data_IF_625731803863
#
_entry.id   IF_625731803863
#
_cell.length_a   1.000
_cell.length_b   1.000
_cell.length_c   1.000
_cell.angle_alpha   90.00
_cell.angle_beta   90.00
_cell.angle_gamma   90.00
#
_symmetry.space_group_name_H-M   'P 1'
#
loop_
_entity.id
_entity.type
_entity.pdbx_description
1 polymer ?
#
# COMPACT_ATOMS: atom_id res chain seq x y z
N UNK A 1 14.95 22.16 15.24
CA UNK A 1 14.31 22.25 14.16
C UNK A 1 13.60 21.28 13.50
N UNK A 2 12.55 20.79 12.94
CA UNK A 2 12.09 20.01 12.44
C UNK A 2 12.51 19.75 11.21
N UNK A 3 13.01 18.65 10.03
CA UNK A 3 13.81 18.53 9.29
C UNK A 3 12.57 18.91 7.87
N UNK A 4 13.15 19.58 6.94
CA UNK A 4 12.50 20.12 5.46
C UNK A 4 12.20 18.60 4.58
N UNK A 5 11.61 19.07 4.01
CA UNK A 5 10.93 17.71 2.99
C UNK A 5 11.64 16.85 2.19
N UNK A 6 13.22 17.85 2.06
CA UNK A 6 14.40 18.27 0.87
C UNK A 6 15.27 17.02 2.05
N UNK A 7 15.38 17.76 2.97
CA UNK A 7 16.52 16.88 3.74
C UNK A 7 16.04 15.22 3.78
N UNK A 8 14.38 15.39 4.30
CA UNK A 8 13.87 13.51 4.39
C UNK A 8 14.36 12.93 2.75
N UNK A 9 13.81 13.69 1.73
CA UNK A 9 14.06 13.13 0.92
C UNK A 9 15.50 12.55 0.45
N UNK A 10 16.19 13.79 0.97
CA UNK A 10 18.22 13.41 0.78
C UNK A 10 18.75 12.06 1.59
N UNK A 11 17.84 11.75 3.06
CA UNK A 11 18.51 11.40 3.67
C UNK A 11 17.49 9.74 3.06
N UNK A 12 16.66 9.66 2.70
CA UNK A 12 15.54 8.81 2.03
C UNK A 12 16.76 8.10 0.69
N UNK A 13 17.21 8.75 -0.03
CA UNK A 13 17.82 8.31 -1.24
C UNK A 13 19.32 7.16 -0.73
N UNK A 14 20.12 7.30 -0.17
CA UNK A 14 20.68 6.75 0.15
C UNK A 14 20.45 5.18 0.94
N UNK A 15 19.49 5.45 1.56
CA UNK A 15 19.01 3.93 2.85
C UNK A 15 18.29 3.50 1.78
N UNK A 16 17.38 3.46 0.63
CA UNK A 16 16.86 3.06 -0.49
C UNK A 16 17.90 2.37 -1.32
N UNK A 17 19.12 2.85 -1.83
CA UNK A 17 20.11 2.27 -2.60
C UNK A 17 20.64 1.63 -1.71
N UNK A 18 20.91 1.13 -0.59
CA UNK A 18 21.50 0.14 0.75
C UNK A 18 20.67 -0.71 0.39
N UNK A 19 19.28 -0.80 0.84
CA UNK A 19 18.35 -1.77 0.82
C UNK A 19 18.37 -2.76 -0.62
N UNK A 20 18.14 -1.92 -1.95
CA UNK A 20 18.25 -2.90 -3.12
C UNK A 20 19.61 -3.55 -2.93
N UNK A 21 20.90 -2.86 -3.04
CA UNK A 21 22.32 -3.62 -2.82
C UNK A 21 21.94 -4.57 -1.90
N UNK A 22 21.68 -4.66 -0.86
CA UNK A 22 21.17 -6.16 0.45
C UNK A 22 20.28 -7.17 0.10
N UNK A 23 19.06 -6.82 -1.18
CA UNK A 23 18.70 -7.26 -1.46
C UNK A 23 18.89 -8.05 -3.07
N UNK A 24 19.75 -7.45 -3.61
CA UNK A 24 20.99 -8.49 -4.55
C UNK A 24 22.04 -9.33 -3.99
N UNK A 25 22.22 -8.61 -2.73
CA UNK A 25 23.11 -10.04 -2.07
C UNK A 25 22.34 -10.85 -1.08
N UNK A 26 21.28 -11.06 -1.08
CA UNK A 26 20.59 -12.07 -0.57
C UNK A 26 20.18 -11.74 0.78
N UNK A 27 20.25 -10.51 1.41
CA UNK A 27 20.11 -10.07 3.03
C UNK A 27 19.02 -9.67 2.92
N UNK A 28 18.05 -10.52 3.44
CA UNK A 28 16.72 -10.49 2.90
C UNK A 28 15.92 -9.63 4.17
N UNK A 29 16.35 -9.59 5.67
CA UNK A 29 15.78 -9.04 6.25
C UNK A 29 16.43 -7.69 6.82
N UNK A 30 17.79 -7.15 5.99
CA UNK A 30 18.51 -6.06 5.83
C UNK A 30 17.78 -5.31 5.08
N UNK A 31 17.42 -5.85 4.24
CA UNK A 31 16.95 -5.39 2.81
C UNK A 31 15.60 -4.76 3.14
N UNK A 32 14.30 -5.49 4.07
CA UNK A 32 12.98 -4.88 4.37
C UNK A 32 13.25 -3.99 5.20
N UNK A 33 14.26 -4.04 6.56
CA UNK A 33 14.40 -2.89 7.69
C UNK A 33 14.50 -1.79 6.77
N UNK A 34 15.61 -1.60 5.98
CA UNK A 34 16.12 -0.61 5.01
C UNK A 34 14.93 -0.04 4.01
N UNK A 35 14.32 -0.89 3.19
CA UNK A 35 13.26 -0.32 2.89
C UNK A 35 12.03 0.23 3.43
N UNK A 36 11.75 -0.29 4.82
CA UNK A 36 10.98 0.47 5.58
C UNK A 36 11.28 1.83 6.12
N UNK A 37 12.27 1.86 6.57
CA UNK A 37 13.30 3.11 6.95
C UNK A 37 12.65 4.26 5.71
N UNK A 38 13.21 3.87 4.61
CA UNK A 38 13.51 4.69 3.51
C UNK A 38 11.87 5.12 3.52
N UNK A 39 10.87 3.97 2.71
CA UNK A 39 9.76 4.37 3.01
C UNK A 39 9.08 5.26 3.78
N UNK A 40 9.74 5.14 5.19
CA UNK A 40 8.83 6.23 6.21
C UNK A 40 9.23 7.51 6.02
N UNK A 41 10.40 7.95 5.74
CA UNK A 41 11.12 9.24 5.58
C UNK A 41 10.33 9.84 4.08
N UNK A 42 10.31 8.88 2.84
CA UNK A 42 9.42 9.26 2.16
C UNK A 42 7.70 9.98 2.34
N UNK A 43 7.64 9.43 3.28
CA UNK A 43 5.68 9.40 3.74
C UNK A 43 5.75 10.41 4.78
N UNK A 44 6.72 10.94 5.22
CA UNK A 44 7.02 12.29 6.37
C UNK A 44 7.05 12.85 5.27
N UNK A 45 7.78 13.17 4.83
CA UNK A 45 8.14 14.04 3.54
C UNK A 45 6.58 14.84 2.39
N UNK A 46 6.04 13.37 2.16
CA UNK A 46 5.15 13.86 1.16
C UNK A 46 3.77 14.40 2.47
N UNK A 47 4.06 14.20 3.67
CA UNK A 47 2.83 14.55 4.30
C UNK A 47 3.28 16.72 4.49
N UNK A 48 4.51 16.65 4.18
CA UNK A 48 4.44 18.36 3.93
C UNK A 48 4.15 18.71 2.55
N UNK A 49 4.63 18.29 1.50
CA UNK A 49 3.96 18.25 -0.08
C UNK A 49 2.70 18.87 -0.10
N UNK A 50 2.53 19.79 -0.52
CA UNK A 50 1.13 20.01 -1.32
C UNK A 50 0.34 18.90 -1.91
N UNK A 51 -1.11 18.69 -1.94
CA UNK A 51 -1.48 17.31 -2.81
C UNK A 51 -1.89 17.80 -3.87
N UNK A 52 -1.68 17.04 -5.00
CA UNK A 52 -1.65 17.25 -6.07
C UNK A 52 -0.15 18.12 -6.99
N UNK A 53 0.75 17.97 -6.21
CA UNK A 53 1.69 18.80 -6.73
C UNK A 53 2.85 17.38 -7.97
N UNK A 54 2.94 18.77 -8.94
CA UNK A 54 3.51 17.58 -9.72
C UNK A 54 5.00 16.57 -9.11
N UNK A 55 5.33 17.19 -8.44
CA UNK A 55 6.67 16.73 -7.78
C UNK A 55 6.36 15.65 -6.33
N UNK A 56 5.13 16.24 -5.64
CA UNK A 56 4.74 14.74 -4.84
C UNK A 56 4.22 13.16 -5.55
N UNK A 57 3.49 13.78 -6.82
CA UNK A 57 3.34 12.61 -7.77
C UNK A 57 4.19 11.83 -8.15
N UNK A 58 5.30 12.24 -8.91
CA UNK A 58 6.82 11.51 -8.90
C UNK A 58 6.96 10.91 -8.13
N UNK A 59 7.05 11.67 -6.69
CA UNK A 59 7.40 10.48 -5.90
C UNK A 59 6.51 9.55 -5.30
N UNK A 60 5.29 9.92 -5.27
CA UNK A 60 4.63 8.75 -4.68
C UNK A 60 4.49 7.53 -5.99
N UNK A 61 5.02 7.99 -6.98
CA UNK A 61 4.88 6.78 -7.81
C UNK A 61 5.90 5.72 -7.73
N UNK A 62 7.31 6.41 -7.21
CA UNK A 62 8.69 5.73 -7.08
C UNK A 62 8.36 5.66 -5.51
N UNK A 63 7.38 5.95 -4.42
CA UNK A 63 6.74 5.77 -3.13
C UNK A 63 6.34 4.31 -3.52
N UNK A 64 5.21 3.82 -4.33
CA UNK A 64 4.69 2.94 -5.16
C UNK A 64 5.46 1.68 -4.94
N UNK A 65 6.47 1.69 -5.61
CA UNK A 65 7.05 0.56 -6.34
C UNK A 65 7.96 0.20 -4.88
N UNK A 66 8.58 0.88 -4.01
CA UNK A 66 9.31 0.06 -2.99
C UNK A 66 8.25 -0.44 -1.75
N UNK A 67 6.78 -0.04 -1.82
CA UNK A 67 5.78 -0.20 -1.10
C UNK A 67 5.62 -1.90 -1.48
N UNK A 68 5.41 -2.08 -2.80
CA UNK A 68 5.13 -3.27 -3.77
C UNK A 68 6.27 -4.20 -3.42
N UNK A 69 7.44 -3.52 -3.62
CA UNK A 69 8.82 -4.39 -2.79
C UNK A 69 8.70 -4.81 -1.77
N UNK A 70 8.77 -4.13 -0.46
CA UNK A 70 8.42 -4.91 0.71
C UNK A 70 7.40 -5.88 1.22
N UNK A 71 6.26 -5.63 0.15
CA UNK A 71 5.18 -6.66 0.33
C UNK A 71 5.53 -7.73 0.10
N UNK A 72 5.76 -8.06 -1.37
CA UNK A 72 6.54 -9.25 -2.19
C UNK A 72 7.67 -9.83 -1.35
N UNK A 73 8.69 -9.00 -0.81
CA UNK A 73 9.62 -9.76 0.11
C UNK A 73 8.46 -10.14 1.33
N UNK A 74 8.36 -9.45 2.09
CA UNK A 74 7.33 -9.99 3.32
C UNK A 74 6.27 -11.55 2.76
N UNK A 75 6.00 -11.74 1.94
CA UNK A 75 5.22 -12.51 1.40
C UNK A 75 6.07 -13.98 1.22
N UNK A 76 6.76 -13.42 0.49
CA UNK A 76 8.13 -14.70 0.62
C UNK A 76 9.00 -15.01 1.51
N UNK A 77 9.05 -14.29 2.23
CA UNK A 77 10.29 -14.20 3.75
C UNK A 77 8.65 -14.06 4.77
N UNK A 78 7.87 -15.00 4.36
CA UNK A 78 6.99 -15.13 5.57
C UNK A 78 7.61 -16.45 6.97
N UNK A 79 8.05 -15.41 7.75
CA UNK A 79 8.02 -15.46 9.02
C UNK A 79 7.12 -16.23 9.60
N UNK A 80 7.00 -17.18 10.65
CA UNK A 80 6.02 -16.96 10.71
C UNK A 80 5.45 -16.45 12.62
N UNK A 81 4.97 -15.25 11.91
CA UNK A 81 4.24 -14.15 12.44
C UNK A 81 2.99 -14.75 13.10
N UNK A 82 2.75 -14.75 14.44
CA UNK A 82 1.49 -15.28 15.14
C UNK A 82 0.58 -14.07 14.31
N UNK A 83 -0.45 -15.08 13.62
CA UNK A 83 -1.49 -14.69 12.85
C UNK A 83 -2.68 -15.23 13.30
N UNK A 84 -3.57 -13.98 13.69
CA UNK A 84 -5.06 -14.50 13.86
C UNK A 84 -5.93 -14.95 12.89
N UNK A 85 -6.07 -16.56 12.68
CA UNK A 85 -7.01 -17.21 11.94
C UNK A 85 -8.60 -17.46 11.93
N UNK A 86 -9.37 -16.00 10.76
CA UNK A 86 -10.69 -16.16 10.73
C UNK A 86 -10.86 -17.33 10.27
N UNK A 87 -12.05 -18.21 10.71
CA UNK A 87 -12.75 -19.10 9.41
C UNK A 87 -14.29 -18.87 9.02
N UNK A 88 -14.42 -18.56 7.59
CA UNK A 88 -15.65 -18.55 7.29
C UNK A 88 -16.17 -19.75 7.17
N UNK A 89 -17.39 -20.17 7.29
CA UNK A 89 -17.84 -21.57 7.57
C UNK A 89 -18.71 -21.44 5.76
N UNK A 90 -18.83 -22.44 5.37
CA UNK A 90 -20.12 -22.46 3.55
C UNK A 90 -21.34 -21.97 4.41
N UNK A 91 -21.89 -20.93 3.57
CA UNK A 91 -23.03 -20.49 4.10
C UNK A 91 -23.34 -19.62 4.90
N UNK A 92 -22.13 -19.32 5.63
CA UNK A 92 -22.42 -18.33 7.37
C UNK A 92 -22.53 -16.93 6.59
N UNK A 93 -23.41 -15.87 7.36
CA UNK A 93 -23.82 -14.86 7.39
C UNK A 93 -22.68 -14.04 8.17
N UNK A 94 -22.51 -12.40 8.09
CA UNK A 94 -22.16 -11.47 8.75
C UNK A 94 -20.41 -11.13 8.79
N UNK A 95 -19.90 -11.70 7.90
CA UNK A 95 -18.66 -11.45 7.20
C UNK A 95 -18.29 -10.53 6.40
N UNK A 96 -18.29 -9.62 6.79
CA UNK A 96 -18.51 -8.52 5.87
C UNK A 96 -16.84 -7.54 5.89
N UNK A 97 -16.75 -7.10 5.11
CA UNK A 97 -15.13 -6.81 4.74
C UNK A 97 -15.05 -5.37 5.91
N UNK A 98 -15.89 -4.59 7.20
CA UNK A 98 -16.28 -3.70 7.80
C UNK A 98 -15.73 -4.70 9.43
N UNK A 99 -16.36 -5.68 9.59
CA UNK A 99 -16.11 -6.73 10.27
C UNK A 99 -14.96 -7.48 10.61
N UNK A 100 -14.16 -7.81 9.27
CA UNK A 100 -12.80 -8.63 8.84
C UNK A 100 -11.67 -7.52 9.44
N UNK A 101 -11.64 -6.56 8.75
CA UNK A 101 -10.62 -5.31 8.19
C UNK A 101 -10.39 -4.42 9.38
N UNK A 102 -11.63 -3.86 9.62
CA UNK A 102 -11.28 -2.77 10.84
C UNK A 102 -10.60 -2.92 11.78
N UNK A 103 -10.10 -3.98 12.23
CA UNK A 103 -9.27 -4.40 13.41
C UNK A 103 -7.75 -4.14 12.92
N UNK A 104 -7.57 -4.04 11.81
CA UNK A 104 -6.10 -3.35 10.88
C UNK A 104 -6.00 -2.10 10.17
N UNK A 105 -7.10 -1.35 10.98
CA UNK A 105 -6.94 -0.22 10.33
C UNK A 105 -6.72 0.59 11.71
N UNK A 106 -5.67 1.43 11.59
CA UNK A 106 -5.91 2.23 12.82
C UNK A 106 -4.82 4.19 12.49
N UNK A 107 -4.00 5.19 13.00
CA UNK A 107 -3.47 6.00 12.80
C UNK A 107 -2.79 5.87 12.31
N UNK A 108 -1.87 4.17 11.93
CA UNK A 108 -0.61 4.05 12.26
C UNK A 108 -0.65 3.37 10.66
N UNK A 109 -1.80 3.06 10.12
CA UNK A 109 -1.81 2.82 8.86
C UNK A 109 -1.33 3.46 7.98
N UNK A 110 -0.79 3.47 7.12
CA UNK A 110 0.22 4.83 5.91
C UNK A 110 0.20 3.58 4.54
N UNK A 111 -0.13 2.24 4.31
CA UNK A 111 0.02 1.80 3.22
C UNK A 111 -1.05 0.25 3.02
N UNK A 112 -1.71 0.42 1.69
CA UNK A 112 -2.50 -0.55 1.79
C UNK A 112 -1.68 -2.02 0.88
N UNK A 113 -1.24 -3.04 0.35
CA UNK A 113 -0.93 -3.96 -0.78
C UNK A 113 -2.14 -4.70 -0.52
N UNK A 114 -2.72 -4.98 -1.83
CA UNK A 114 -3.43 -6.14 -2.21
C UNK A 114 -3.18 -7.13 -3.57
N UNK A 115 -2.93 -8.10 -3.35
CA UNK A 115 -2.64 -9.24 -4.10
C UNK A 115 -4.05 -9.89 -4.26
N UNK A 116 -4.83 -9.86 -4.81
CA UNK A 116 -6.03 -11.05 -5.63
C UNK A 116 -5.83 -11.27 -7.40
N UNK A 117 -6.02 -12.29 -8.11
CA UNK A 117 -5.99 -12.59 -8.96
C UNK A 117 -7.55 -12.28 -9.61
N UNK A 118 -8.11 -12.58 -8.82
CA UNK A 118 -9.40 -12.64 -9.18
C UNK A 118 -10.23 -11.29 -8.78
N UNK A 119 -9.52 -10.38 -8.94
CA UNK A 119 -10.44 -8.71 -9.86
C UNK A 119 -10.32 -8.71 -10.61
N UNK A 120 -11.21 -8.96 -11.68
CA UNK A 120 -11.78 -9.50 -13.24
C UNK A 120 -13.12 -8.47 -13.36
N UNK A 121 -14.08 -9.73 -12.94
CA UNK A 121 -15.49 -9.14 -13.35
C UNK A 121 -15.89 -8.18 -12.41
N UNK A 122 -17.17 -7.82 -13.03
CA UNK A 122 -17.75 -6.66 -12.63
C UNK A 122 -18.00 -6.67 -10.73
N UNK A 123 -18.58 -8.08 -10.21
CA UNK A 123 -18.74 -8.06 -8.96
C UNK A 123 -17.51 -8.23 -8.05
N UNK A 124 -16.23 -9.07 -8.84
CA UNK A 124 -14.85 -8.81 -8.52
C UNK A 124 -14.40 -7.27 -7.86
N UNK A 125 -14.49 -6.25 -9.63
CA UNK A 125 -14.29 -5.23 -9.09
C UNK A 125 -15.04 -4.22 -7.96
N UNK A 126 -16.31 -4.32 -7.96
CA UNK A 126 -17.31 -3.54 -6.80
C UNK A 126 -16.72 -4.08 -5.00
N UNK A 127 -16.94 -5.45 -5.37
CA UNK A 127 -15.85 -6.01 -4.07
C UNK A 127 -14.81 -4.78 -3.49
N UNK A 128 -13.69 -4.51 -4.58
CA UNK A 128 -12.71 -3.85 -4.48
C UNK A 128 -12.86 -2.42 -4.11
N UNK A 129 -13.83 -1.98 -4.65
CA UNK A 129 -14.84 -0.24 -4.43
C UNK A 129 -14.68 -0.59 -3.04
N UNK A 130 -15.82 -1.54 -2.59
CA UNK A 130 -16.25 -1.36 -0.88
C UNK A 130 -15.29 -1.81 -0.54
N UNK A 131 -14.10 -2.52 -0.61
CA UNK A 131 -12.59 -2.44 0.22
C UNK A 131 -12.41 -1.16 0.43
N UNK A 132 -11.70 -0.31 -0.86
CA UNK A 132 -11.56 1.07 -0.49
C UNK A 132 -12.48 2.05 -0.15
N UNK A 133 -13.84 1.82 -0.23
CA UNK A 133 -14.68 2.99 0.85
C UNK A 133 -14.67 2.41 2.07
N UNK A 134 -13.96 1.18 2.97
CA UNK A 134 -13.88 1.38 4.35
C UNK A 134 -12.48 1.62 4.31
N UNK A 135 -11.22 1.52 4.17
CA UNK A 135 -10.45 1.26 4.60
C UNK A 135 -9.64 2.82 4.23
N UNK A 136 -10.10 3.88 3.35
CA UNK A 136 -10.05 4.61 3.42
C UNK A 136 -10.27 5.71 4.56
N UNK A 137 -11.98 6.03 4.76
CA UNK A 137 -12.25 6.68 6.19
C UNK A 137 -11.53 5.92 7.26
N UNK A 138 -11.23 4.31 7.58
CA UNK A 138 -10.43 4.19 8.81
C UNK A 138 -9.31 4.28 8.78
N UNK A 139 -8.66 4.96 8.11
CA UNK A 139 -7.02 5.05 8.10
C UNK A 139 -6.76 6.56 7.32
N UNK A 140 -6.65 7.02 8.24
CA UNK A 140 -6.77 8.76 8.31
C UNK A 140 -4.99 9.09 7.84
N UNK A 141 -4.56 8.20 7.56
CA UNK A 141 -3.18 8.76 7.32
C UNK A 141 -2.49 8.13 6.37
N UNK A 142 -3.64 6.70 5.12
CA UNK A 142 -3.21 6.28 4.36
C UNK A 142 -2.91 7.25 3.29
N UNK A 143 -1.28 6.51 2.51
CA UNK A 143 -1.05 7.46 1.57
C UNK A 143 -0.87 6.89 0.23
N UNK A 144 -1.37 5.18 0.13
CA UNK A 144 -1.06 4.69 -1.11
C UNK A 144 -1.88 3.34 -0.62
N UNK A 145 -2.89 3.07 -1.82
CA UNK A 145 -3.46 1.68 -2.28
C UNK A 145 -2.98 1.04 -3.30
N UNK A 146 -2.03 -0.32 -3.26
CA UNK A 146 -1.59 -1.06 -4.11
C UNK A 146 -2.11 -1.97 -4.81
N UNK A 147 -2.72 -2.22 -6.19
CA UNK A 147 -3.04 -3.41 -6.71
C UNK A 147 -2.81 -3.97 -7.06
N UNK A 148 -2.32 -5.50 -7.08
CA UNK A 148 -1.49 -6.57 -8.22
C UNK A 148 -2.68 -7.98 -8.66
N UNK A 149 -2.93 -7.85 -9.38
CA UNK A 149 -4.39 -9.01 -9.99
C UNK A 149 -3.99 -9.53 -11.12
N UNK A 150 -4.88 -10.54 -11.60
CA UNK A 150 -3.96 -11.33 -12.83
C UNK A 150 -4.39 -10.42 -14.07
N UNK A 151 -3.87 -10.98 -14.94
CA UNK A 151 -3.31 -10.48 -16.30
C UNK A 151 -4.96 -10.21 -17.13
N UNK A 152 -5.64 -10.50 -16.94
CA UNK A 152 -7.26 -10.51 -17.64
C UNK A 152 -7.51 -9.42 -16.70
N UNK A 153 -7.21 -8.89 -16.15
CA UNK A 153 -7.77 -7.31 -15.38
C UNK A 153 -7.60 -6.26 -16.28
N UNK A 154 -6.49 -6.61 -17.96
CA UNK A 154 -6.55 -5.52 -18.76
C UNK A 154 -7.32 -5.54 -19.12
N UNK A 155 -8.34 -6.22 -19.46
CA UNK A 155 -9.51 -6.11 -20.12
C UNK A 155 -10.44 -4.30 -19.64
N UNK A 156 -10.13 -4.40 -18.02
CA UNK A 156 -11.21 -3.53 -17.25
C UNK A 156 -9.93 -2.01 -17.47
N UNK A 157 -9.25 -2.13 -17.87
CA UNK A 157 -8.32 -0.64 -17.97
C UNK A 157 -8.71 0.54 -17.23
N UNK A 158 -10.01 1.16 -17.86
CA UNK A 158 -10.77 2.15 -17.82
C UNK A 158 -11.07 2.04 -16.58
N UNK A 159 -11.84 1.03 -16.08
CA UNK A 159 -12.25 0.86 -14.89
C UNK A 159 -11.96 1.19 -13.95
N UNK A 160 -10.29 0.69 -13.97
CA UNK A 160 -9.30 0.70 -13.08
C UNK A 160 -8.93 2.39 -12.98
N UNK A 161 -8.69 2.76 -13.71
CA UNK A 161 -8.32 4.56 -13.71
C UNK A 161 -9.60 5.32 -12.90
N UNK A 162 -10.58 4.72 -13.26
CA UNK A 162 -11.95 5.68 -12.94
C UNK A 162 -12.10 5.36 -11.23
N UNK A 163 -11.60 4.10 -10.96
CA UNK A 163 -11.36 3.75 -9.41
C UNK A 163 -10.11 4.36 -8.80
N UNK A 164 -9.00 4.69 -9.76
CA UNK A 164 -7.90 5.00 -9.14
C UNK A 164 -8.03 6.85 -8.79
N UNK A 165 -8.81 7.28 -9.68
CA UNK A 165 -9.19 8.72 -9.56
C UNK A 165 -9.81 9.03 -8.32
N UNK A 166 -11.38 7.97 -8.39
CA UNK A 166 -11.67 7.84 -6.97
C UNK A 166 -11.22 8.03 -5.87
N UNK A 167 -10.85 6.97 -5.90
CA UNK A 167 -9.90 6.82 -4.37
C UNK A 167 -8.84 7.81 -4.36
N UNK A 168 -8.32 8.59 -5.05
CA UNK A 168 -7.58 9.96 -4.71
C UNK A 168 -8.00 10.67 -4.44
N UNK A 169 -9.40 11.19 -4.87
CA UNK A 169 -10.34 12.07 -4.38
C UNK A 169 -10.27 11.48 -3.05
N UNK A 170 -11.28 10.61 -2.36
CA UNK A 170 -11.22 10.19 -1.27
C UNK A 170 -10.83 10.25 -0.43
N UNK A 171 -9.30 10.22 -0.53
CA UNK A 171 -8.05 9.86 0.34
C UNK A 171 -7.66 11.19 0.51
N UNK A 172 -8.16 12.18 -0.38
CA UNK A 172 -7.43 14.02 -0.10
C UNK A 172 -8.98 14.56 0.32
N UNK A 173 -10.30 14.37 0.77
CA UNK A 173 -10.78 14.82 1.37
C UNK A 173 -11.07 14.72 2.98
#
# INVERSE_FOLDING_TARGET
MAPSEKELLKKAGPILCDAVNDEKAGKIDRAMVRYKQGIELIAQAMRMMPIGSADREKIMTNFAIYVRKVAELEYLNKTAAEVDQYRISANSIGHSYQKIFTRCCDKKLRMVHVQDAYIVAHHQLLNFVRFCELIVPLSENLLVITLKTGNDAQKNENEFKELARWVNQIMNE
#
